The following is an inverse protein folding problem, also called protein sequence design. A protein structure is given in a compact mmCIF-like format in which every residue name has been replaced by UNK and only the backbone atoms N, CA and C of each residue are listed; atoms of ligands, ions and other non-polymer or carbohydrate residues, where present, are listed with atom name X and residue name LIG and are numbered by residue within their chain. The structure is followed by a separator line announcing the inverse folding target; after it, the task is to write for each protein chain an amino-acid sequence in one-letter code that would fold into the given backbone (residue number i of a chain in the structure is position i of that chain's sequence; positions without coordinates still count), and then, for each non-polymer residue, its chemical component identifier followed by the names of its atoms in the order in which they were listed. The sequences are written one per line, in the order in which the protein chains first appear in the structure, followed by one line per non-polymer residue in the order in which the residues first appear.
data_IF_360486094986
#
_entry.id   IF_360486094986
#
_cell.length_a   1.000
_cell.length_b   1.000
_cell.length_c   1.000
_cell.angle_alpha   90.00
_cell.angle_beta   90.00
_cell.angle_gamma   90.00
#
_symmetry.space_group_name_H-M   'P 1'
#
loop_
_entity.id
_entity.type
_entity.pdbx_description
1 polymer ?
#
# COMPACT_ATOMS: atom_id res chain seq x y z
N UNK A 1 9.39 -4.18 11.77
CA UNK A 1 10.09 -4.49 10.35
C UNK A 1 9.29 -6.43 9.52
N UNK A 2 8.09 -6.43 9.43
CA UNK A 2 7.74 -8.04 9.36
C UNK A 2 8.71 -7.99 7.94
N UNK A 3 9.39 -7.93 7.45
CA UNK A 3 10.37 -7.94 6.29
C UNK A 3 11.22 -9.40 6.51
N UNK A 4 10.80 -10.87 6.12
CA UNK A 4 11.48 -12.11 6.36
C UNK A 4 10.17 -12.84 5.16
N UNK A 5 9.08 -12.46 5.19
CA UNK A 5 8.32 -13.92 4.69
C UNK A 5 8.58 -13.73 2.91
N UNK A 6 9.66 -13.84 2.18
CA UNK A 6 9.63 -14.30 0.94
C UNK A 6 8.02 -13.80 0.24
N UNK A 7 7.56 -13.03 -0.39
CA UNK A 7 6.35 -12.78 -0.64
C UNK A 7 5.54 -13.93 -1.71
N UNK A 8 4.75 -14.75 -1.48
CA UNK A 8 4.44 -15.82 -2.17
C UNK A 8 4.25 -15.80 -3.78
N UNK A 9 3.83 -14.87 -3.78
CA UNK A 9 3.72 -14.19 -5.57
C UNK A 9 5.21 -14.34 -6.13
N UNK A 10 6.31 -14.07 -5.28
CA UNK A 10 7.99 -14.59 -5.70
C UNK A 10 8.36 -15.73 -5.91
N UNK A 11 7.55 -16.63 -4.98
CA UNK A 11 7.56 -18.09 -5.31
C UNK A 11 7.36 -18.61 -6.93
N UNK A 12 6.38 -18.08 -6.70
CA UNK A 12 5.37 -18.52 -8.32
C UNK A 12 5.68 -18.02 -9.45
N UNK A 13 6.13 -16.56 -9.05
CA UNK A 13 7.27 -16.42 -10.54
C UNK A 13 8.36 -17.26 -10.50
N UNK A 14 8.92 -17.83 -9.85
CA UNK A 14 10.31 -18.74 -9.93
C UNK A 14 9.77 -20.10 -10.55
N UNK A 15 8.14 -20.64 -10.27
CA UNK A 15 8.11 -21.68 -10.50
C UNK A 15 7.43 -20.72 -12.23
N UNK A 16 6.49 -20.38 -12.59
CA UNK A 16 6.81 -19.97 -13.13
C UNK A 16 7.39 -19.84 -14.67
N UNK A 17 8.59 -19.23 -14.27
CA UNK A 17 9.86 -19.23 -15.21
C UNK A 17 10.31 -20.88 -15.91
N UNK A 18 10.06 -21.96 -15.00
CA UNK A 18 10.55 -22.83 -15.35
C UNK A 18 9.88 -24.16 -15.88
N UNK A 19 7.89 -23.85 -15.86
CA UNK A 19 7.13 -24.49 -15.90
C UNK A 19 7.11 -24.27 -17.73
N UNK A 20 6.89 -25.65 -18.50
CA UNK A 20 6.97 -25.81 -19.99
C UNK A 20 5.30 -25.97 -19.85
N UNK A 21 4.53 -26.52 -19.12
CA UNK A 21 2.44 -26.98 -19.33
C UNK A 21 2.37 -25.71 -19.52
N UNK A 22 1.74 -24.81 -20.47
CA UNK A 22 0.68 -24.06 -20.72
C UNK A 22 -0.29 -23.89 -20.09
N UNK A 23 -0.75 -25.10 -19.44
CA UNK A 23 -2.36 -24.88 -18.73
C UNK A 23 -1.60 -24.71 -17.16
N UNK A 24 -0.54 -25.22 -16.85
CA UNK A 24 -0.05 -24.95 -15.74
C UNK A 24 0.94 -23.46 -15.63
N UNK A 25 0.99 -22.93 -16.27
CA UNK A 25 1.91 -21.77 -16.45
C UNK A 25 0.33 -20.79 -16.36
N UNK A 26 -0.43 -20.90 -16.96
CA UNK A 26 -1.63 -20.09 -17.10
C UNK A 26 -2.64 -20.28 -15.57
N UNK A 27 -2.77 -21.02 -14.89
CA UNK A 27 -3.02 -21.11 -13.55
C UNK A 27 -1.67 -20.50 -12.85
N UNK A 28 -0.79 -20.46 -13.22
CA UNK A 28 0.29 -20.01 -11.82
C UNK A 28 0.37 -18.53 -12.29
N UNK A 29 0.20 -17.98 -13.43
CA UNK A 29 -0.05 -16.62 -13.84
C UNK A 29 -1.18 -16.20 -13.37
N UNK A 30 -2.39 -16.41 -13.20
CA UNK A 30 -3.73 -16.40 -12.47
C UNK A 30 -3.29 -16.13 -11.20
N UNK A 31 -2.62 -16.99 -10.42
CA UNK A 31 -2.45 -16.53 -8.89
C UNK A 31 -1.96 -15.84 -8.84
N UNK A 32 -0.38 -15.30 -9.29
CA UNK A 32 0.01 -14.75 -9.35
C UNK A 32 -0.80 -12.87 -9.24
N UNK A 33 -1.27 -13.01 -10.49
CA UNK A 33 -2.14 -12.01 -10.73
C UNK A 33 -2.79 -11.23 -9.55
N UNK A 34 -3.86 -12.48 -8.89
CA UNK A 34 -4.50 -12.17 -7.80
C UNK A 34 -3.81 -12.16 -6.70
N UNK A 35 -2.79 -12.45 -6.42
CA UNK A 35 -1.79 -11.79 -5.07
C UNK A 35 -1.34 -10.92 -5.24
N UNK A 36 -1.04 -10.65 -6.50
CA UNK A 36 -0.81 -8.96 -6.82
C UNK A 36 -1.82 -8.13 -6.58
N UNK A 37 -2.67 -8.14 -6.89
CA UNK A 37 -4.32 -7.44 -6.80
C UNK A 37 -4.66 -6.81 -5.67
N UNK A 38 -4.48 -8.18 -4.71
CA UNK A 38 -4.62 -8.07 -3.61
C UNK A 38 -3.76 -7.07 -2.80
N UNK A 39 -2.60 -7.21 -2.90
CA UNK A 39 -1.32 -6.67 -2.55
C UNK A 39 -1.46 -5.01 -2.97
N UNK A 40 -1.83 -4.35 -4.40
CA UNK A 40 -2.34 -3.40 -4.29
C UNK A 40 -3.58 -2.79 -4.19
N UNK A 41 -4.68 -3.39 -3.99
CA UNK A 41 -6.16 -2.90 -3.38
C UNK A 41 -5.51 -2.70 -1.78
N UNK A 42 -4.89 -3.00 -1.22
CA UNK A 42 -4.13 -2.92 0.25
C UNK A 42 -3.65 -1.55 0.12
N UNK A 43 -2.19 -1.81 -0.54
CA UNK A 43 -1.17 -0.03 -0.38
C UNK A 43 -2.04 0.89 -1.30
N UNK A 44 -3.19 0.59 -1.97
CA UNK A 44 -3.79 2.09 -2.07
C UNK A 44 -4.97 2.16 -1.37
N UNK A 45 -5.92 1.20 -0.90
CA UNK A 45 -6.39 1.53 0.27
C UNK A 45 -5.84 2.38 1.86
N UNK A 46 -4.50 1.81 2.17
CA UNK A 46 -3.45 2.26 2.88
C UNK A 46 -3.30 3.83 2.43
N UNK A 47 -3.01 4.17 1.07
CA UNK A 47 -2.73 5.44 0.23
C UNK A 47 -3.49 6.14 0.43
N UNK A 48 -4.91 5.88 0.04
CA UNK A 48 -6.26 6.75 0.19
C UNK A 48 -6.72 6.93 1.74
N UNK A 49 -6.33 6.11 2.24
CA UNK A 49 -6.57 6.42 4.03
C UNK A 49 -5.61 7.44 4.54
N UNK A 50 -4.30 7.75 4.07
CA UNK A 50 -3.56 8.53 4.43
C UNK A 50 -3.64 10.13 3.46
N UNK A 51 -4.20 9.74 1.97
CA UNK A 51 -4.68 11.02 1.30
C UNK A 51 -5.97 11.82 1.84
N UNK A 52 -7.04 11.09 2.66
CA UNK A 52 -7.65 11.60 3.18
C UNK A 52 -8.03 11.66 4.84
N UNK A 53 -6.82 11.66 4.85
CA UNK A 53 -6.58 12.44 6.30
C UNK A 53 -7.02 13.59 6.19
N UNK A 54 -7.96 14.08 7.31
CA UNK A 54 -8.45 15.38 7.87
C UNK A 54 -7.43 15.88 7.96
N UNK A 55 -6.04 16.84 7.57
CA UNK A 55 -5.40 17.63 8.22
C UNK A 55 -6.37 18.17 9.46
N UNK A 56 -6.52 17.92 10.65
CA UNK A 56 -6.82 18.87 11.81
C UNK A 56 -6.13 19.89 11.65
N UNK A 57 -6.87 21.00 10.50
CA UNK A 57 -6.79 22.24 10.49
C UNK A 57 -5.51 22.92 12.20
N UNK A 58 -4.50 23.50 11.42
CA UNK A 58 -4.06 23.92 12.59
C UNK A 58 -4.41 25.56 13.81
N UNK A 59 -4.37 24.95 14.37
CA UNK A 59 -5.47 26.15 15.36
C UNK A 59 -3.99 26.85 15.37
N UNK A 60 -4.08 28.04 14.55
CA UNK A 60 -3.17 29.36 15.29
C UNK A 60 -3.70 29.84 16.30
N UNK A 61 -3.54 29.65 17.12
CA UNK A 61 -3.83 30.56 18.66
C UNK A 61 -3.17 31.86 18.27
N UNK A 62 -3.71 32.69 17.58
CA UNK A 62 -3.52 33.88 17.31
C UNK A 62 -2.88 34.66 18.84
N UNK A 63 -1.94 34.94 19.26
CA UNK A 63 -1.19 35.63 20.50
C UNK A 63 -1.96 36.70 19.80
N UNK A 64 -2.83 37.35 19.74
CA UNK A 64 -2.99 39.15 20.09
C UNK A 64 -2.93 39.66 21.44
N UNK A 65 -1.54 39.95 21.53
CA UNK A 65 -0.67 41.02 22.42
C UNK A 65 -1.45 42.32 21.71
N UNK A 66 -2.08 42.60 22.52
CA UNK A 66 -2.91 44.01 22.41
C UNK A 66 -2.32 44.54 23.68
N UNK A 67 -1.35 45.54 23.69
CA UNK A 67 -0.88 46.73 24.77
C UNK A 67 -1.33 47.91 24.18
N UNK A 68 -2.50 48.38 25.36
CA UNK A 68 -3.60 49.39 25.33
C UNK A 68 -3.65 49.94 26.67
N UNK A 69 -2.18 50.88 27.36
CA UNK A 69 -2.63 52.30 27.69
C UNK A 69 -4.26 52.12 28.16
N UNK A 70 -4.12 52.89 29.38
CA UNK A 70 -3.54 53.87 30.21
C UNK A 70 -3.42 53.97 31.78
#
# INVERSE_FOLDING_TARGET
MQGNAKERWFELCEQAATEHDTVKLYALVQEINRLLEEKTLRLNGEREAQRNSPCESGTRKKREQANDRE
#
